data_IF_829960823153
#
_entry.id   IF_829960823153
#
_cell.length_a   1.000
_cell.length_b   1.000
_cell.length_c   1.000
_cell.angle_alpha   90.00
_cell.angle_beta   90.00
_cell.angle_gamma   90.00
#
_symmetry.space_group_name_H-M   'P 1'
#
loop_
_entity.id
_entity.type
_entity.pdbx_description
1 polymer ?
#
# COMPACT_ATOMS: atom_id res chain seq x y z
N UNK A 1 -59.12 -57.07 -8.10
CA UNK A 1 -58.34 -56.29 -8.91
C UNK A 1 -57.38 -55.44 -7.93
N UNK A 2 -56.01 -55.77 -8.15
CA UNK A 2 -55.37 -54.43 -7.23
C UNK A 2 -54.61 -54.30 -8.03
N UNK A 3 -54.27 -52.82 -7.94
CA UNK A 3 -53.97 -51.58 -8.48
C UNK A 3 -52.37 -51.09 -8.18
N UNK A 4 -51.36 -51.73 -8.48
CA UNK A 4 -49.97 -51.31 -7.50
C UNK A 4 -49.65 -50.07 -7.91
N UNK A 5 -49.35 -48.49 -7.30
CA UNK A 5 -48.86 -47.43 -7.34
C UNK A 5 -47.47 -47.38 -7.05
N UNK A 6 -46.43 -47.31 -8.12
CA UNK A 6 -45.34 -47.19 -7.80
C UNK A 6 -44.69 -45.80 -7.67
N UNK A 7 -44.56 -45.48 -6.37
CA UNK A 7 -43.63 -43.66 -6.45
C UNK A 7 -42.20 -43.96 -6.75
N UNK A 8 -41.98 -43.15 -7.35
CA UNK A 8 -40.57 -43.05 -7.83
C UNK A 8 -39.87 -41.73 -6.89
N UNK A 9 -39.22 -42.32 -6.17
CA UNK A 9 -38.48 -40.68 -5.37
C UNK A 9 -37.19 -40.19 -5.97
N UNK A 10 -36.67 -39.30 -6.81
CA UNK A 10 -35.69 -38.38 -7.10
C UNK A 10 -34.78 -38.04 -6.09
N UNK A 11 -33.58 -38.72 -5.99
CA UNK A 11 -32.47 -38.16 -4.65
C UNK A 11 -32.37 -37.00 -5.55
N UNK A 12 -32.31 -36.51 -4.94
CA UNK A 12 -31.29 -35.00 -4.74
C UNK A 12 -29.74 -34.87 -4.21
N UNK A 13 -28.61 -34.86 -5.23
CA UNK A 13 -27.63 -35.13 -4.13
C UNK A 13 -27.28 -33.50 -3.89
N UNK A 14 -26.70 -33.06 -2.46
CA UNK A 14 -26.12 -31.55 -2.45
C UNK A 14 -24.90 -31.66 -3.29
N UNK A 15 -24.35 -30.37 -3.96
CA UNK A 15 -23.61 -30.27 -4.10
C UNK A 15 -22.65 -29.75 -3.39
N UNK A 16 -21.07 -30.33 -3.04
CA UNK A 16 -20.59 -29.70 -2.12
C UNK A 16 -19.61 -28.73 -3.01
N UNK A 17 -19.73 -27.78 -2.93
CA UNK A 17 -18.72 -26.30 -3.11
C UNK A 17 -17.50 -26.15 -2.12
N UNK A 18 -16.17 -26.61 -3.01
CA UNK A 18 -15.35 -26.71 -2.11
C UNK A 18 -14.75 -25.20 -1.65
N UNK A 19 -14.63 -24.82 -0.51
CA UNK A 19 -14.42 -24.04 0.14
C UNK A 19 -12.73 -23.67 -0.41
N UNK A 20 -12.40 -22.66 -1.44
CA UNK A 20 -11.24 -22.24 -1.32
C UNK A 20 -9.99 -21.68 -0.18
N UNK A 21 -8.67 -22.74 0.35
CA UNK A 21 -8.16 -22.35 1.39
C UNK A 21 -8.16 -20.84 0.42
N UNK A 22 -7.37 -19.91 1.95
CA UNK A 22 -6.97 -18.61 1.73
C UNK A 22 -5.56 -18.80 1.50
N UNK A 23 -4.58 -19.81 1.73
CA UNK A 23 -3.50 -20.17 1.01
C UNK A 23 -3.29 -20.14 -0.36
N UNK A 24 -4.03 -19.92 -1.15
CA UNK A 24 -3.86 -20.87 -2.81
C UNK A 24 -4.56 -18.91 -3.06
N UNK A 25 -4.87 -18.07 -2.48
CA UNK A 25 -4.96 -16.37 -2.31
C UNK A 25 -3.98 -15.14 -2.43
N UNK A 26 -2.77 -15.28 -1.50
CA UNK A 26 -1.78 -14.96 -1.61
C UNK A 26 -0.40 -15.96 -1.19
N UNK A 27 0.40 -16.11 -2.29
CA UNK A 27 1.61 -16.80 -1.32
C UNK A 27 2.22 -15.12 -1.10
N UNK A 28 3.32 -15.22 0.42
CA UNK A 28 4.34 -14.40 0.60
C UNK A 28 5.73 -14.86 0.80
N UNK A 29 6.92 -14.59 0.26
CA UNK A 29 8.23 -14.79 0.55
C UNK A 29 9.01 -13.95 0.83
N UNK A 30 10.21 -14.42 1.16
CA UNK A 30 11.32 -12.87 1.44
C UNK A 30 12.29 -13.46 -0.20
N UNK A 31 12.59 -12.25 -0.86
CA UNK A 31 13.63 -12.25 -1.28
C UNK A 31 14.75 -11.77 -0.80
N UNK A 32 16.10 -12.40 -0.58
CA UNK A 32 17.15 -12.45 0.37
C UNK A 32 17.42 -11.31 -0.27
N UNK A 33 17.51 -10.64 -1.69
CA UNK A 33 18.22 -9.66 -2.45
C UNK A 33 19.74 -9.42 -1.74
N UNK A 34 20.37 -8.36 -1.55
CA UNK A 34 21.66 -8.33 -1.45
C UNK A 34 22.56 -7.21 -0.22
N UNK A 35 23.69 -7.18 -0.13
CA UNK A 35 24.39 -6.38 0.84
C UNK A 35 24.67 -4.93 0.07
N UNK A 36 24.65 -3.95 0.52
CA UNK A 36 24.45 -2.56 0.04
C UNK A 36 25.89 -2.10 0.37
N UNK A 37 26.93 -1.15 -0.22
CA UNK A 37 28.19 -0.98 0.11
C UNK A 37 28.09 0.26 1.27
N UNK A 38 26.55 0.50 2.08
CA UNK A 38 26.96 1.33 3.04
C UNK A 38 26.52 0.48 4.26
N UNK A 39 26.47 -0.77 3.77
CA UNK A 39 26.63 -1.91 5.34
C UNK A 39 24.94 -2.27 5.01
N UNK A 40 24.04 -1.62 5.04
CA UNK A 40 22.39 -2.05 4.89
C UNK A 40 22.58 -3.05 4.26
N UNK A 41 20.99 -4.27 4.24
CA UNK A 41 20.60 -5.28 3.28
C UNK A 41 19.63 -4.65 2.76
N UNK A 42 19.33 -4.89 1.28
CA UNK A 42 18.12 -4.65 0.36
C UNK A 42 17.99 -6.03 0.39
N UNK A 43 16.95 -6.18 0.77
CA UNK A 43 15.66 -7.31 0.52
C UNK A 43 14.17 -6.78 0.01
N UNK A 44 12.97 -7.86 -0.36
CA UNK A 44 12.26 -7.55 -0.55
C UNK A 44 11.44 -8.57 -0.14
N UNK A 45 9.82 -8.12 0.41
CA UNK A 45 8.84 -9.05 -0.01
C UNK A 45 8.05 -9.41 -1.08
N UNK A 46 7.78 -10.54 -1.54
CA UNK A 46 7.51 -10.63 -2.84
C UNK A 46 6.22 -11.65 -2.32
N UNK A 47 4.99 -10.62 -2.98
CA UNK A 47 3.60 -11.36 -2.66
C UNK A 47 3.08 -11.89 -3.71
N UNK A 48 2.75 -12.76 -4.23
CA UNK A 48 1.96 -13.39 -5.61
C UNK A 48 0.22 -13.38 -4.62
N UNK A 49 -0.48 -12.92 -6.00
CA UNK A 49 -1.83 -12.51 -5.97
C UNK A 49 -2.69 -13.28 -6.59
N UNK A 50 -3.53 -14.02 -6.12
CA UNK A 50 -4.36 -14.56 -7.09
C UNK A 50 -5.45 -13.83 -8.33
N UNK A 51 -5.43 -14.27 -9.36
CA UNK A 51 -6.46 -13.15 -10.39
C UNK A 51 -7.50 -13.12 -10.15
N UNK A 52 -7.50 -11.21 -10.15
CA UNK A 52 -9.19 -10.29 -9.27
C UNK A 52 -8.78 -10.09 -8.14
N UNK A 53 -7.76 -10.62 -7.10
CA UNK A 53 -7.31 -9.91 -5.64
C UNK A 53 -6.18 -9.24 -5.71
N UNK A 54 -6.47 -8.42 -4.42
CA UNK A 54 -5.70 -7.41 -4.40
C UNK A 54 -5.27 -7.36 -3.15
N UNK A 55 -4.00 -6.31 -2.96
CA UNK A 55 -4.02 -6.10 -1.89
C UNK A 55 -3.67 -4.57 -1.45
N UNK A 56 -3.07 -4.40 -0.13
CA UNK A 56 -3.38 -2.42 -0.24
C UNK A 56 -2.18 -1.65 0.29
N UNK A 57 -2.09 -0.54 -0.40
CA UNK A 57 -1.16 0.31 -0.31
C UNK A 57 -0.58 0.77 1.54
N UNK A 58 -0.03 1.33 1.65
CA UNK A 58 0.42 2.08 3.42
C UNK A 58 -1.06 2.79 3.56
N UNK A 59 -1.28 3.94 2.67
CA UNK A 59 -2.33 4.75 2.79
C UNK A 59 -3.25 3.88 1.70
N UNK A 60 -4.29 3.58 2.12
CA UNK A 60 -5.01 2.53 1.19
C UNK A 60 -6.48 3.12 0.85
N UNK A 61 -7.16 3.87 1.23
CA UNK A 61 -8.36 5.15 1.43
C UNK A 61 -9.37 4.54 2.01
N UNK A 62 -10.64 4.82 2.52
CA UNK A 62 -11.40 4.74 3.47
C UNK A 62 -12.06 3.01 3.93
N UNK A 63 -11.40 2.57 1.82
CA UNK A 63 -12.56 1.13 2.50
C UNK A 63 -11.36 0.44 2.49
N UNK A 64 -9.48 0.41 2.46
CA UNK A 64 -8.68 -0.31 3.04
C UNK A 64 -8.09 -0.52 4.22
N UNK A 65 -7.44 -2.24 4.19
CA UNK A 65 -6.90 -2.41 5.63
C UNK A 65 -4.99 -2.21 5.41
N UNK A 66 -4.75 -1.31 5.70
CA UNK A 66 -3.23 -1.24 5.38
C UNK A 66 -2.29 -2.30 6.11
N UNK A 67 -0.83 -2.41 5.30
CA UNK A 67 -0.25 -3.49 5.90
C UNK A 67 0.48 -3.19 6.97
N UNK A 68 0.48 -4.13 7.93
CA UNK A 68 1.25 -4.10 9.15
C UNK A 68 2.53 -4.81 9.16
N UNK A 69 3.97 -4.27 9.60
CA UNK A 69 4.46 -5.45 9.47
C UNK A 69 5.53 -5.56 10.74
N UNK A 70 5.37 -6.87 11.27
CA UNK A 70 6.38 -7.10 12.39
C UNK A 70 7.65 -8.29 12.14
N UNK A 71 8.44 -7.65 12.83
CA UNK A 71 10.10 -8.36 12.48
C UNK A 71 10.55 -9.02 13.38
N UNK A 72 9.25 -9.95 14.08
CA UNK A 72 9.40 -10.56 15.22
C UNK A 72 10.52 -11.95 14.89
N UNK A 73 11.80 -12.29 16.21
CA UNK A 73 12.68 -12.95 15.77
C UNK A 73 13.57 -12.77 14.54
N UNK A 74 13.85 -11.86 13.98
CA UNK A 74 14.40 -10.85 13.54
C UNK A 74 16.27 -11.49 14.21
N UNK A 75 17.25 -11.77 13.93
CA UNK A 75 18.51 -11.61 14.47
C UNK A 75 19.64 -11.07 13.55
N UNK A 76 20.38 -10.10 14.20
CA UNK A 76 20.85 -9.03 13.77
C UNK A 76 20.60 -7.87 13.06
N UNK A 77 19.49 -7.96 13.00
CA UNK A 77 18.52 -6.58 12.35
C UNK A 77 18.26 -5.23 13.38
N UNK A 78 18.68 -4.06 12.84
CA UNK A 78 18.13 -3.02 13.81
C UNK A 78 16.99 -2.38 13.62
N UNK A 79 16.68 -2.50 12.35
CA UNK A 79 15.28 -2.06 11.50
C UNK A 79 14.97 -2.20 10.23
N UNK A 80 13.72 -2.15 10.04
CA UNK A 80 13.52 -2.02 8.53
C UNK A 80 12.67 -1.18 8.05
N UNK A 81 12.94 -0.30 7.13
CA UNK A 81 12.10 0.38 6.30
C UNK A 81 11.57 0.18 5.14
N UNK A 82 10.62 0.12 4.59
CA UNK A 82 9.48 -0.45 3.39
C UNK A 82 9.48 0.82 2.17
N UNK A 83 9.98 0.38 1.13
CA UNK A 83 9.68 1.27 -0.02
C UNK A 83 8.45 0.75 -1.01
N UNK A 84 7.96 1.96 -1.52
CA UNK A 84 6.77 1.71 -1.74
C UNK A 84 6.48 1.80 -3.18
N UNK A 85 6.84 0.88 -4.26
CA UNK A 85 6.42 1.12 -5.70
C UNK A 85 5.07 1.90 -5.86
N UNK A 86 4.66 1.91 -7.20
CA UNK A 86 3.69 3.35 -7.59
C UNK A 86 2.85 2.31 -7.14
N UNK A 87 1.57 2.45 -6.65
CA UNK A 87 0.19 1.92 -6.38
C UNK A 87 -0.53 2.02 -7.30
N UNK A 88 -1.52 1.24 -7.51
CA UNK A 88 -2.75 1.38 -8.61
C UNK A 88 -4.07 1.92 -7.75
N UNK A 89 -4.45 2.79 -8.51
CA UNK A 89 -6.24 3.20 -7.61
C UNK A 89 -6.94 2.12 -8.14
N UNK A 90 -7.96 1.51 -7.67
CA UNK A 90 -9.28 0.73 -7.64
C UNK A 90 -10.43 1.59 -7.44
N UNK A 91 -11.31 1.53 -8.12
CA UNK A 91 -13.10 1.65 -7.63
C UNK A 91 -13.94 0.73 -8.26
N UNK A 92 -14.45 -0.18 -6.60
CA UNK A 92 -15.10 -1.02 -6.65
C UNK A 92 -16.09 -1.17 -6.15
N UNK A 93 -17.11 -1.48 -6.36
CA UNK A 93 -18.58 -1.34 -5.34
C UNK A 93 -18.96 0.04 -4.93
N UNK A 94 -18.80 1.10 -6.08
CA UNK A 94 -18.58 2.50 -5.25
C UNK A 94 -17.72 3.21 -4.44
N UNK A 95 -17.01 2.12 -3.53
CA UNK A 95 -15.59 2.45 -3.29
C UNK A 95 -14.49 2.67 -3.92
N UNK A 96 -13.35 3.80 -3.61
CA UNK A 96 -11.52 3.57 -4.33
C UNK A 96 -11.31 3.35 -2.91
N UNK A 97 -10.17 2.43 -3.77
CA UNK A 97 -8.95 1.86 -2.88
C UNK A 97 -7.46 1.71 -3.63
N UNK A 98 -6.38 1.84 -2.78
CA UNK A 98 -5.06 2.48 -2.99
C UNK A 98 -4.63 1.06 -3.12
N UNK A 99 -3.54 0.49 -3.62
CA UNK A 99 -3.07 -0.73 -3.52
C UNK A 99 -2.47 -1.44 -4.80
N UNK A 100 -2.26 -2.73 -4.71
CA UNK A 100 -1.59 -4.20 -5.86
C UNK A 100 -2.66 -4.70 -6.19
N UNK A 101 -2.11 -5.34 -7.03
CA UNK A 101 -2.60 -6.83 -7.58
C UNK A 101 -1.81 -7.18 -8.58
N UNK A 102 -1.31 -9.11 -8.88
CA UNK A 102 -0.83 -9.58 -9.22
C UNK A 102 0.52 -9.94 -8.42
N UNK A 103 2.06 -9.50 -9.05
CA UNK A 103 2.78 -9.63 -8.30
C UNK A 103 3.21 -8.96 -7.94
N UNK A 104 3.69 -8.45 -6.22
CA UNK A 104 3.73 -7.45 -5.54
C UNK A 104 5.61 -7.50 -4.88
N UNK A 105 6.08 -7.05 -5.26
CA UNK A 105 7.40 -6.75 -4.75
C UNK A 105 7.74 -5.75 -3.78
N UNK A 106 7.90 -5.22 -2.20
CA UNK A 106 7.50 -4.84 -1.76
C UNK A 106 9.20 -4.61 -1.22
N UNK A 107 10.34 -3.94 -1.37
CA UNK A 107 11.95 -3.51 -1.29
C UNK A 107 12.03 -3.01 0.20
N UNK A 108 12.53 -3.81 0.84
CA UNK A 108 13.10 -3.76 2.19
C UNK A 108 14.40 -3.37 2.49
N UNK A 109 14.14 -2.03 2.67
CA UNK A 109 16.13 -1.33 3.39
C UNK A 109 16.12 -2.02 4.80
N UNK A 110 16.90 -2.67 5.08
CA UNK A 110 17.45 -3.66 6.35
C UNK A 110 18.55 -2.67 7.20
N UNK A 111 18.66 -2.02 7.78
CA UNK A 111 19.89 -1.36 8.78
C UNK A 111 20.34 -2.58 9.65
N UNK A 112 21.80 -3.10 9.72
CA UNK A 112 21.65 -4.30 10.92
C UNK A 112 22.75 -3.58 11.98
N UNK A 113 22.71 -4.74 12.64
CA UNK A 113 23.00 -4.40 13.95
C UNK A 113 24.61 -4.83 14.08
N UNK A 114 25.46 -6.02 13.38
CA UNK A 114 26.77 -5.94 12.90
C UNK A 114 27.04 -5.74 11.05
N UNK A 115 27.88 -5.42 11.07
CA UNK A 115 28.27 -5.09 9.38
C UNK A 115 29.38 -6.42 9.50
N UNK A 116 29.37 -7.18 8.17
CA UNK A 116 30.27 -8.01 7.40
C UNK A 116 29.74 -9.69 7.87
N UNK A 117 28.36 -9.56 8.83
CA UNK A 117 28.25 -10.94 9.11
C UNK A 117 27.04 -11.22 8.20
N UNK A 118 26.22 -12.69 8.08
CA UNK A 118 24.60 -12.97 7.94
C UNK A 118 23.97 -12.30 8.90
N UNK A 119 22.32 -12.43 8.62
CA UNK A 119 21.82 -11.82 9.31
C UNK A 119 20.57 -13.00 8.97
N UNK A 120 19.24 -12.83 9.85
CA UNK A 120 18.04 -13.58 9.70
C UNK A 120 16.76 -12.37 10.15
N UNK A 121 16.02 -11.95 8.57
CA UNK A 121 15.08 -11.67 8.69
C UNK A 121 13.67 -12.47 8.81
N UNK A 122 13.44 -11.95 9.95
CA UNK A 122 11.96 -13.25 10.68
C UNK A 122 10.52 -12.26 10.82
N UNK A 123 9.52 -12.58 10.04
CA UNK A 123 8.53 -11.44 10.08
C UNK A 123 6.98 -12.05 9.99
N UNK A 124 6.37 -11.52 10.95
CA UNK A 124 4.86 -11.61 10.82
C UNK A 124 4.08 -10.58 10.19
N UNK A 125 3.30 -10.57 8.91
CA UNK A 125 2.66 -9.25 7.86
C UNK A 125 1.42 -9.51 8.36
N UNK A 126 0.78 -8.28 8.81
CA UNK A 126 -0.86 -8.95 8.50
C UNK A 126 -1.09 -7.54 7.42
N UNK A 127 -1.98 -8.26 6.12
CA UNK A 127 -2.44 -7.94 6.00
C UNK A 127 -3.69 -7.62 5.26
N UNK A 128 -4.08 -6.57 4.33
CA UNK A 128 -5.67 -6.93 3.70
C UNK A 128 -5.88 -7.45 2.42
N UNK A 129 -6.09 -8.33 1.93
CA UNK A 129 -7.08 -9.09 0.67
C UNK A 129 -8.11 -8.67 0.31
N UNK A 130 -8.68 -8.19 -0.96
CA UNK A 130 -9.62 -7.60 -1.23
C UNK A 130 -9.96 -8.61 -2.62
N UNK A 131 -11.18 -9.04 -2.85
CA UNK A 131 -11.52 -9.65 -4.56
C UNK A 131 -13.04 -8.58 -4.46
N UNK A 132 -13.87 -9.29 -3.46
CA UNK A 132 -15.64 -8.68 -3.30
C UNK A 132 -15.73 -8.34 -1.95
N UNK A 133 -15.05 -8.96 -1.29
CA UNK A 133 -14.73 -8.78 0.00
C UNK A 133 -13.51 -8.44 0.51
N UNK A 134 -13.61 -7.46 1.56
CA UNK A 134 -12.22 -7.47 1.80
C UNK A 134 -11.99 -8.19 3.37
N UNK A 135 -10.69 -8.46 3.30
CA UNK A 135 -10.55 -9.95 4.43
C UNK A 135 -8.97 -9.25 5.09
N UNK A 136 -8.69 -9.45 6.67
CA UNK A 136 -7.53 -9.66 6.89
C UNK A 136 -6.51 -10.98 6.99
N UNK A 137 -5.69 -10.61 6.56
CA UNK A 137 -4.73 -12.20 6.14
C UNK A 137 -3.53 -11.88 6.80
N UNK A 138 -2.86 -12.96 7.15
CA UNK A 138 -1.59 -12.90 8.12
C UNK A 138 -0.48 -13.72 7.42
N UNK A 139 0.36 -13.50 6.93
CA UNK A 139 1.74 -14.05 6.25
C UNK A 139 2.80 -14.02 7.34
N UNK A 140 3.70 -15.61 7.53
CA UNK A 140 4.63 -15.27 8.25
C UNK A 140 6.10 -15.31 7.03
N UNK A 141 7.30 -15.18 6.84
CA UNK A 141 8.10 -15.52 6.50
C UNK A 141 9.22 -15.30 6.91
N UNK A 142 10.28 -15.85 6.79
CA UNK A 142 11.95 -15.86 6.74
C UNK A 142 12.74 -16.09 6.06
N UNK A 143 14.22 -15.53 6.27
CA UNK A 143 15.12 -15.57 5.66
C UNK A 143 16.34 -15.42 5.45
N UNK A 144 17.42 -15.78 5.15
CA UNK A 144 19.10 -15.03 5.76
C UNK A 144 19.76 -14.53 4.35
N UNK A 145 19.81 -13.34 5.29
CA UNK A 145 20.57 -12.67 4.44
C UNK A 145 22.05 -12.54 4.44
N UNK A 146 22.82 -13.10 3.36
CA UNK A 146 24.16 -13.30 3.04
C UNK A 146 24.58 -11.83 3.30
N UNK A 147 26.12 -11.98 3.84
CA UNK A 147 26.83 -10.53 3.94
C UNK A 147 27.52 -10.65 2.43
N UNK A 148 27.67 -12.08 2.28
CA UNK A 148 28.61 -12.19 0.56
C UNK A 148 27.53 -11.89 -0.76
N UNK A 149 26.44 -11.73 -0.33
CA UNK A 149 25.70 -11.53 -1.75
C UNK A 149 25.24 -9.88 -1.77
N UNK A 150 26.02 -9.62 -2.81
CA UNK A 150 26.35 -8.13 -3.32
C UNK A 150 26.17 -8.02 -4.46
N UNK A 151 25.46 -8.60 -4.89
CA UNK A 151 25.06 -8.67 -6.74
C UNK A 151 23.18 -8.30 -6.25
N UNK A 152 22.65 -7.14 -7.32
CA UNK A 152 21.66 -6.98 -6.87
C UNK A 152 20.40 -7.46 -8.02
N UNK A 153 19.47 -7.84 -7.37
CA UNK A 153 18.31 -8.84 -7.30
C UNK A 153 17.61 -8.03 -8.49
N UNK A 154 17.25 -8.55 -9.44
CA UNK A 154 16.43 -7.34 -11.00
C UNK A 154 15.17 -7.16 -10.55
N UNK A 155 14.63 -8.10 -9.83
CA UNK A 155 13.01 -7.78 -9.24
C UNK A 155 12.72 -6.39 -8.22
N UNK A 156 13.69 -6.50 -7.69
CA UNK A 156 14.04 -5.74 -6.46
C UNK A 156 14.29 -4.36 -6.89
N UNK A 157 15.41 -4.54 -7.61
CA UNK A 157 16.09 -3.30 -8.66
C UNK A 157 15.03 -2.64 -9.45
N UNK A 158 13.91 -3.86 -10.10
CA UNK A 158 12.73 -2.86 -10.90
C UNK A 158 11.95 -2.26 -10.15
N UNK A 159 11.44 -2.98 -8.70
CA UNK A 159 10.63 -2.33 -8.11
C UNK A 159 10.89 -1.14 -6.98
N UNK A 160 12.24 -0.87 -6.95
CA UNK A 160 12.67 0.41 -6.84
C UNK A 160 12.83 1.74 -7.44
N UNK A 161 12.83 1.06 -9.16
CA UNK A 161 12.60 1.97 -9.67
C UNK A 161 11.56 2.50 -10.55
N UNK A 162 10.16 1.55 -9.89
CA UNK A 162 9.17 2.43 -9.83
C UNK A 162 8.24 2.51 -8.91
N UNK A 163 9.18 3.65 -8.18
CA UNK A 163 8.96 4.31 -7.04
C UNK A 163 8.23 6.11 -7.75
N UNK A 164 7.03 5.95 -6.65
CA UNK A 164 6.99 7.64 -7.19
C UNK A 164 7.85 8.51 -7.51
N UNK A 165 7.95 9.18 -8.16
CA UNK A 165 8.92 10.34 -8.42
C UNK A 165 8.46 11.38 -7.30
N UNK A 166 9.71 12.02 -6.91
CA UNK A 166 9.81 13.08 -5.96
C UNK A 166 9.40 14.31 -7.24
N UNK A 167 9.05 15.47 -6.00
CA UNK A 167 8.09 16.56 -6.72
C UNK A 167 9.40 17.34 -7.77
N UNK A 168 10.58 17.11 -7.30
CA UNK A 168 11.93 18.24 -8.12
C UNK A 168 11.59 17.42 -9.41
N UNK A 169 11.75 15.89 -9.75
CA UNK A 169 12.09 15.44 -10.81
C UNK A 169 10.83 15.09 -11.48
N UNK A 170 9.33 15.30 -10.65
CA UNK A 170 8.13 15.60 -11.52
C UNK A 170 7.65 17.02 -12.24
N UNK A 171 9.02 17.55 -12.17
CA UNK A 171 8.62 19.56 -12.25
C UNK A 171 7.17 19.95 -11.48
N UNK A 172 7.63 19.74 -10.21
CA UNK A 172 6.44 20.70 -9.44
C UNK A 172 7.54 21.62 -8.91
N UNK A 173 6.63 22.75 -9.17
CA UNK A 173 7.57 23.82 -8.92
C UNK A 173 6.43 24.67 -8.22
N UNK A 174 5.48 24.25 -6.93
CA UNK A 174 5.13 24.89 -5.71
C UNK A 174 4.01 24.15 -5.35
N UNK A 175 3.79 24.01 -4.26
CA UNK A 175 2.76 23.47 -3.21
C UNK A 175 2.31 24.16 -2.60
N UNK A 176 0.85 24.82 -2.04
CA UNK A 176 1.04 25.29 -1.09
C UNK A 176 -0.48 24.72 -0.44
N UNK A 177 -0.80 24.93 0.89
CA UNK A 177 -2.01 24.03 1.36
C UNK A 177 -2.65 25.63 2.44
N UNK A 178 -3.80 25.00 2.17
CA UNK A 178 -5.14 26.11 3.11
C UNK A 178 -5.84 24.65 3.96
N UNK A 179 -5.79 25.43 5.32
CA UNK A 179 -6.12 24.49 6.29
C UNK A 179 -7.53 25.76 7.14
N UNK A 180 -8.70 24.80 6.23
CA UNK A 180 -9.83 25.43 7.31
C UNK A 180 -10.51 24.66 7.86
N UNK A 181 -11.19 25.30 8.99
CA UNK A 181 -12.55 24.38 9.60
C UNK A 181 -13.30 23.37 9.07
N UNK A 182 -13.66 22.49 9.35
CA UNK A 182 -14.54 21.34 8.84
C UNK A 182 -15.56 20.55 9.75
N UNK A 183 -16.62 20.43 9.75
CA UNK A 183 -17.49 19.71 10.35
C UNK A 183 -16.74 18.73 11.09
N UNK A 184 -16.04 18.16 12.65
CA UNK A 184 -15.73 17.17 13.45
C UNK A 184 -14.09 17.26 13.31
N UNK A 185 -13.60 17.98 12.25
CA UNK A 185 -12.23 18.88 12.16
C UNK A 185 -11.82 19.79 11.08
N UNK A 186 -10.99 19.31 10.42
CA UNK A 186 -10.33 20.27 9.38
C UNK A 186 -10.17 19.70 8.22
N UNK A 187 -10.46 20.78 7.12
CA UNK A 187 -10.25 20.61 5.42
C UNK A 187 -8.81 20.87 5.23
N UNK A 188 -7.95 20.58 4.33
CA UNK A 188 -7.00 21.09 3.96
C UNK A 188 -7.18 20.61 1.87
N UNK A 189 -7.10 21.66 1.48
CA UNK A 189 -7.00 22.07 -0.01
C UNK A 189 -5.41 22.45 -0.10
N UNK A 190 -5.08 21.46 -0.86
CA UNK A 190 -3.82 21.59 -1.73
C UNK A 190 -3.63 22.22 -2.92
N UNK A 191 -2.72 23.04 -2.89
CA UNK A 191 -2.69 23.72 -4.71
C UNK A 191 -1.54 23.20 -5.32
N UNK A 192 -1.39 22.10 -6.30
CA UNK A 192 0.14 21.70 -6.97
C UNK A 192 0.23 22.25 -8.38
N UNK A 193 1.42 22.95 -8.39
CA UNK A 193 1.67 23.94 -9.71
C UNK A 193 2.84 22.64 -10.52
N UNK A 194 2.37 22.14 -11.11
CA UNK A 194 3.03 20.60 -12.15
C UNK A 194 2.73 20.31 -13.14
N UNK A 195 3.02 19.84 -14.42
CA UNK A 195 3.19 19.34 -15.37
C UNK A 195 1.78 18.86 -15.18
N UNK A 196 0.73 18.81 -16.21
CA UNK A 196 -0.52 18.21 -16.53
C UNK A 196 -0.10 16.87 -17.35
N UNK A 197 -0.88 15.48 -16.69
CA UNK A 197 -0.68 14.31 -17.00
C UNK A 197 -1.59 14.37 -17.83
N UNK A 198 -2.76 13.22 -17.72
CA UNK A 198 -3.73 12.57 -18.10
C UNK A 198 -4.89 13.44 -18.12
N UNK A 199 -5.19 14.15 -16.88
CA UNK A 199 -6.07 14.84 -16.68
C UNK A 199 -7.15 14.11 -15.94
N UNK A 200 -6.86 12.81 -15.79
CA UNK A 200 -7.58 12.19 -14.48
C UNK A 200 -6.60 11.48 -13.21
N UNK A 201 -6.28 12.22 -12.64
CA UNK A 201 -5.14 12.14 -11.79
C UNK A 201 -5.86 11.97 -10.84
N UNK A 202 -5.82 11.53 -9.26
CA UNK A 202 -6.14 11.19 -8.49
C UNK A 202 -4.82 11.35 -7.35
N UNK A 203 -5.23 11.57 -5.86
CA UNK A 203 -4.13 11.88 -4.88
C UNK A 203 -5.00 11.26 -3.41
N UNK A 204 -3.67 11.26 -3.26
CA UNK A 204 -3.85 10.68 -2.02
C UNK A 204 -2.82 11.44 -0.88
N UNK A 205 -3.57 12.13 0.26
CA UNK A 205 -2.78 12.58 1.48
C UNK A 205 -3.09 11.98 2.47
N UNK A 206 -1.48 11.83 3.00
CA UNK A 206 -0.99 11.86 4.70
C UNK A 206 -0.59 12.71 5.47
N UNK A 207 -0.48 12.26 6.86
CA UNK A 207 0.13 13.30 7.67
C UNK A 207 0.93 11.98 8.68
N UNK A 208 2.12 13.08 9.05
CA UNK A 208 3.25 12.52 9.94
C UNK A 208 2.04 12.07 11.32
N UNK A 209 0.66 12.19 11.35
CA UNK A 209 0.42 12.14 13.09
C UNK A 209 -0.73 10.97 12.43
N UNK A 210 0.03 9.31 13.27
CA UNK A 210 -1.45 8.07 12.61
C UNK A 210 -2.57 8.11 13.35
N UNK A 211 -2.57 9.25 14.42
CA UNK A 211 -4.22 9.62 14.95
C UNK A 211 -4.89 10.37 14.53
N UNK A 212 -4.87 11.06 13.20
CA UNK A 212 -5.07 11.76 12.13
C UNK A 212 -5.78 10.95 10.65
N UNK A 213 -7.24 10.91 10.59
CA UNK A 213 -8.06 10.69 9.98
C UNK A 213 -7.57 11.35 8.37
N UNK A 214 -7.66 10.66 7.42
CA UNK A 214 -7.62 12.00 6.29
C UNK A 214 -8.97 11.35 5.48
N UNK A 215 -9.56 11.84 5.38
CA UNK A 215 -10.83 11.35 3.91
C UNK A 215 -10.26 11.04 2.38
N UNK A 216 -10.81 10.67 1.72
CA UNK A 216 -10.68 10.41 0.47
C UNK A 216 -10.51 11.81 -0.15
N UNK A 217 -9.09 12.70 -0.82
CA UNK A 217 -9.19 13.80 -1.41
C UNK A 217 -9.95 13.54 -2.76
N UNK A 218 -10.93 14.79 -2.85
CA UNK A 218 -11.12 14.77 -4.09
C UNK A 218 -10.43 15.52 -4.81
N UNK A 219 -10.05 15.50 -5.93
CA UNK A 219 -8.86 15.88 -6.98
C UNK A 219 -9.59 16.62 -8.80
N UNK A 220 -8.98 17.72 -8.53
CA UNK A 220 -9.44 18.43 -10.05
C UNK A 220 -8.35 19.30 -10.51
N UNK A 221 -8.73 19.55 -11.72
CA UNK A 221 -7.67 20.66 -12.54
C UNK A 221 -8.31 21.95 -12.29
N UNK A 222 -7.85 22.90 -12.01
CA UNK A 222 -7.89 24.12 -11.99
C UNK A 222 -7.07 25.32 -11.94
N UNK A 223 -7.36 26.42 -12.94
CA UNK A 223 -6.16 27.97 -13.27
C UNK A 223 -4.50 27.15 -13.82
N UNK A 224 -4.85 26.03 -14.58
CA UNK A 224 -3.44 25.19 -15.09
C UNK A 224 -2.90 24.18 -13.19
N UNK A 225 -3.31 24.41 -12.27
CA UNK A 225 -2.96 23.14 -11.28
C UNK A 225 -3.82 22.78 -10.92
N UNK A 226 -2.67 21.19 -10.11
CA UNK A 226 -3.49 20.26 -9.71
C UNK A 226 -4.13 20.60 -8.30
N UNK A 227 -5.59 20.64 -7.78
CA UNK A 227 -6.07 20.43 -6.62
C UNK A 227 -6.64 19.46 -6.03
N UNK A 228 -6.36 19.46 -4.58
CA UNK A 228 -6.66 18.17 -3.63
C UNK A 228 -7.27 18.55 -2.52
N UNK A 229 -8.56 18.40 -2.46
CA UNK A 229 -9.23 18.64 -1.08
C UNK A 229 -9.58 17.64 -0.16
N UNK A 230 -9.27 17.36 1.21
CA UNK A 230 -9.60 16.34 1.76
C UNK A 230 -9.87 16.63 3.54
N UNK A 231 -10.88 15.93 3.81
CA UNK A 231 -11.34 16.27 4.96
C UNK A 231 -10.31 15.44 6.08
N UNK A 232 -10.01 15.80 7.70
CA UNK A 232 -9.70 15.17 8.45
C UNK A 232 -10.11 15.43 9.92
N UNK A 233 -9.65 14.21 10.28
CA UNK A 233 -10.14 14.26 11.76
C UNK A 233 -9.41 13.50 12.74
N UNK A 234 -9.28 13.88 14.16
CA UNK A 234 -8.81 13.42 15.10
C UNK A 234 -9.57 11.78 15.62
N UNK A 235 -8.71 10.48 15.14
CA UNK A 235 -9.63 9.22 15.25
C UNK A 235 -10.53 9.40 16.63
N UNK A 236 -9.54 9.85 17.95
CA UNK A 236 -10.72 10.11 19.48
C UNK A 236 -11.67 11.27 19.30
N UNK A 237 -11.79 11.94 18.14
CA UNK A 237 -12.41 13.34 18.25
C UNK A 237 -11.93 14.38 19.37
N UNK A 238 -10.53 14.18 19.21
CA UNK A 238 -10.23 15.44 20.09
C UNK A 238 -9.52 16.47 18.89
N UNK A 239 -9.78 17.77 19.42
CA UNK A 239 -8.52 18.82 18.80
C UNK A 239 -7.01 18.38 18.28
N UNK A 240 -6.88 18.80 17.27
CA UNK A 240 -5.17 18.96 17.08
C UNK A 240 -4.89 20.12 15.52
N UNK A 241 -3.57 20.10 15.41
CA UNK A 241 -3.00 20.89 14.74
C UNK A 241 -2.24 20.07 13.87
N UNK A 242 -2.45 20.86 12.53
CA UNK A 242 -1.58 19.85 11.21
C UNK A 242 -0.52 20.71 11.30
N UNK A 243 0.86 19.75 11.46
CA UNK A 243 1.93 20.08 10.76
C UNK A 243 2.16 20.15 9.65
N UNK A 244 1.93 21.15 8.16
CA UNK A 244 2.02 21.27 6.79
C UNK A 244 3.34 20.78 6.21
N UNK A 245 4.56 20.95 7.14
CA UNK A 245 5.81 20.80 6.51
C UNK A 245 6.11 18.92 6.35
N UNK A 246 5.19 18.80 7.27
CA UNK A 246 4.62 16.72 7.34
C UNK A 246 3.49 16.20 6.56
N UNK A 247 3.11 17.18 5.85
CA UNK A 247 2.23 16.56 5.11
C UNK A 247 2.46 16.06 3.81
N UNK A 248 2.41 14.94 3.36
CA UNK A 248 2.93 14.03 2.52
C UNK A 248 1.63 14.05 1.04
N UNK A 249 1.83 14.26 -0.21
CA UNK A 249 0.98 14.35 -1.15
C UNK A 249 1.72 13.44 -2.28
N UNK A 250 0.31 12.46 -2.51
CA UNK A 250 1.03 11.09 -3.56
C UNK A 250 -0.04 11.36 -4.96
N UNK A 251 0.39 11.98 -6.14
CA UNK A 251 -0.47 12.35 -7.21
C UNK A 251 -0.44 10.78 -8.01
N UNK A 252 -1.43 9.92 -8.12
CA UNK A 252 -1.53 8.88 -9.18
C UNK A 252 -2.60 9.34 -10.53
N UNK A 253 -2.25 7.67 -11.17
CA UNK A 253 -3.65 7.80 -12.05
C UNK A 253 -3.18 8.63 -13.26
N UNK A 254 -1.73 9.46 -13.46
CA UNK A 254 -1.40 10.18 -14.12
C UNK A 254 -0.26 9.40 -15.30
N UNK A 255 0.47 10.32 -15.96
CA UNK A 255 1.61 9.93 -16.57
C UNK A 255 2.85 9.44 -15.49
N UNK A 256 2.83 10.18 -14.68
CA UNK A 256 3.83 9.48 -13.77
C UNK A 256 3.30 10.13 -12.19
N UNK A 257 3.48 8.98 -11.52
CA UNK A 257 3.07 8.99 -9.90
C UNK A 257 3.97 9.91 -9.46
N UNK A 258 3.85 10.83 -8.49
CA UNK A 258 4.29 11.58 -7.47
C UNK A 258 4.19 11.61 -6.58
N UNK A 259 5.34 11.73 -6.15
CA UNK A 259 5.29 11.86 -3.83
C UNK A 259 5.83 13.06 -4.00
N UNK A 260 4.88 13.98 -2.88
CA UNK A 260 5.27 14.95 -2.57
C UNK A 260 5.26 15.76 -1.21
N UNK A 261 6.09 16.02 -0.65
CA UNK A 261 6.36 16.51 0.89
C UNK A 261 6.83 17.71 1.46
N UNK A 262 5.74 17.92 2.21
CA UNK A 262 5.20 19.57 2.53
C UNK A 262 4.43 19.98 1.99
N UNK A 263 4.32 21.20 2.57
CA UNK A 263 3.35 22.16 1.30
C UNK A 263 2.94 23.27 2.01
N UNK A 264 3.32 24.66 1.79
CA UNK A 264 3.71 26.16 2.06
C UNK A 264 2.51 26.80 2.41
N UNK A 265 2.69 27.27 3.05
CA UNK A 265 1.50 28.82 3.72
C UNK A 265 0.69 28.29 4.37
#
# INVERSE_FOLDING_TARGET
MIRKILTLAALLLPSIGAAESYENIVQAELRPGWRMADGSHMAALHLQLAPGWKTYWRAPGDAGIPPQFQWTGAKDVKSVSVHWPAPQVFHQSGMRSVGYSGNVVLPLRIQMNKTGSNAQLKGTINIGICKDVCLPHRVRVKTVLSADQTRPDPAIAAALADEPYNAKDAGVSKVSCVVSPADGGLSLRAQIKMPKGTGREETVIETANPQIWVGEPRTWWEGGQLLAEARMAHMDGNAFALDRSRVRITVLGGKMPVDIRGCDG
#
